data_IF_149409220482
#
_entry.id   IF_149409220482
#
_cell.length_a   1.000
_cell.length_b   1.000
_cell.length_c   1.000
_cell.angle_alpha   90.00
_cell.angle_beta   90.00
_cell.angle_gamma   90.00
#
_symmetry.space_group_name_H-M   'P 1'
#
loop_
_entity.id
_entity.type
_entity.pdbx_description
1 polymer ?
#
# COMPACT_ATOMS: atom_id res chain seq x y z
N UNK A 1 -2.65 23.66 0.35
CA UNK A 1 -2.47 23.70 -0.84
C UNK A 1 -3.56 23.10 -2.08
N UNK A 2 -3.62 23.48 -2.95
CA UNK A 2 -4.25 22.66 -3.98
C UNK A 2 -4.17 21.74 -4.98
N UNK A 3 -4.57 20.74 -5.09
CA UNK A 3 -4.27 19.36 -5.71
C UNK A 3 -2.98 19.45 -6.77
N UNK A 4 -2.97 20.97 -7.43
CA UNK A 4 -2.09 21.32 -8.25
C UNK A 4 -0.59 21.51 -7.78
N UNK A 5 -0.52 21.78 -6.54
CA UNK A 5 0.71 22.09 -6.01
C UNK A 5 1.15 20.96 -4.97
N UNK A 6 0.83 19.70 -5.74
CA UNK A 6 1.21 18.69 -4.67
C UNK A 6 2.48 18.12 -5.63
N UNK A 7 3.50 18.02 -4.67
CA UNK A 7 4.56 17.67 -5.55
C UNK A 7 4.68 16.11 -6.26
N UNK A 8 5.43 16.10 -7.52
CA UNK A 8 5.98 15.27 -8.52
C UNK A 8 5.81 13.61 -7.53
N UNK A 9 6.31 13.82 -6.73
CA UNK A 9 7.17 12.74 -5.73
C UNK A 9 6.02 11.81 -5.56
N UNK A 10 4.89 12.98 -4.42
CA UNK A 10 3.98 12.44 -4.09
C UNK A 10 2.82 11.79 -4.49
N UNK A 11 3.10 12.09 -5.79
CA UNK A 11 1.77 11.40 -6.92
C UNK A 11 2.65 9.93 -7.30
N UNK A 12 4.59 10.28 -7.66
CA UNK A 12 4.58 8.87 -7.56
C UNK A 12 4.87 7.82 -6.95
N UNK A 13 4.29 8.11 -5.78
CA UNK A 13 5.04 6.90 -4.32
C UNK A 13 3.49 5.78 -4.88
N UNK A 14 2.31 6.15 -5.54
CA UNK A 14 1.33 5.88 -5.56
C UNK A 14 0.69 5.16 -7.07
N UNK A 15 1.54 6.54 -8.00
CA UNK A 15 1.32 6.11 -9.17
C UNK A 15 1.80 4.72 -10.02
N UNK A 16 3.53 4.65 -9.50
CA UNK A 16 4.27 3.28 -9.66
C UNK A 16 3.81 2.40 -9.37
N UNK A 17 3.56 1.98 -8.35
CA UNK A 17 3.14 0.68 -7.94
C UNK A 17 1.67 0.69 -8.62
N UNK A 18 0.72 1.24 -8.27
CA UNK A 18 -0.82 0.74 -9.17
C UNK A 18 0.18 0.48 -10.69
N UNK A 19 0.64 1.04 -11.68
CA UNK A 19 0.89 1.07 -12.71
C UNK A 19 1.29 -0.07 -13.05
N UNK A 20 2.43 -0.69 -11.85
CA UNK A 20 3.12 -1.71 -11.97
C UNK A 20 2.24 -2.97 -11.82
N UNK A 21 1.46 -3.00 -11.03
CA UNK A 21 0.31 -3.96 -10.59
C UNK A 21 -0.28 -4.09 -12.22
N UNK A 22 -1.12 -3.21 -12.64
CA UNK A 22 -2.06 -3.16 -13.53
C UNK A 22 -1.17 -4.07 -15.08
N UNK A 23 0.12 -3.60 -15.09
CA UNK A 23 1.08 -3.73 -16.24
C UNK A 23 1.64 -5.60 -16.40
N UNK A 24 2.12 -5.73 -14.74
CA UNK A 24 2.00 -7.11 -14.07
C UNK A 24 1.06 -8.05 -14.65
N UNK A 25 -0.39 -7.25 -13.72
CA UNK A 25 -1.55 -8.53 -14.27
C UNK A 25 -1.80 -8.70 -15.67
N UNK A 26 -1.54 -7.39 -16.21
CA UNK A 26 -2.61 -7.63 -17.73
C UNK A 26 -1.84 -7.64 -18.68
N UNK A 27 -0.50 -7.54 -18.55
CA UNK A 27 0.64 -7.30 -19.67
C UNK A 27 1.19 -8.72 -19.53
N UNK A 28 1.75 -8.72 -18.15
CA UNK A 28 3.23 -9.62 -17.98
C UNK A 28 2.53 -11.07 -17.84
N UNK A 29 1.79 -11.48 -17.26
CA UNK A 29 0.94 -12.35 -16.55
C UNK A 29 0.71 -13.12 -17.25
N UNK A 30 0.03 -12.51 -18.73
CA UNK A 30 -0.47 -13.38 -19.77
C UNK A 30 0.82 -13.64 -20.84
N UNK A 31 1.55 -12.76 -20.82
CA UNK A 31 2.64 -13.16 -22.43
C UNK A 31 4.24 -13.18 -21.21
N UNK A 32 4.12 -13.22 -20.36
CA UNK A 32 5.90 -13.49 -19.98
C UNK A 32 5.75 -13.56 -18.04
N UNK A 33 4.64 -14.62 -17.60
CA UNK A 33 4.71 -14.62 -16.36
C UNK A 33 6.13 -14.57 -14.85
N UNK A 34 7.17 -15.30 -15.77
CA UNK A 34 8.46 -15.03 -15.55
C UNK A 34 9.20 -13.89 -15.55
N UNK A 35 8.74 -12.25 -16.31
CA UNK A 35 9.12 -11.11 -16.40
C UNK A 35 8.40 -10.34 -15.49
N UNK A 36 7.28 -10.68 -14.56
CA UNK A 36 6.43 -9.99 -13.78
C UNK A 36 7.06 -8.96 -12.90
N UNK A 37 8.02 -9.61 -12.45
CA UNK A 37 9.03 -8.81 -11.42
C UNK A 37 9.57 -7.53 -12.14
N UNK A 38 9.79 -7.35 -13.15
CA UNK A 38 10.86 -6.42 -13.81
C UNK A 38 9.90 -5.02 -13.56
N UNK A 39 8.51 -4.55 -13.97
CA UNK A 39 7.74 -3.35 -13.71
C UNK A 39 7.43 -3.62 -12.36
N UNK A 40 7.63 -4.12 -11.85
CA UNK A 40 7.69 -4.01 -9.97
C UNK A 40 8.68 -3.82 -9.60
N UNK A 41 9.87 -4.33 -9.75
CA UNK A 41 11.27 -3.88 -9.07
C UNK A 41 11.66 -2.42 -10.00
N UNK A 42 10.99 -1.87 -10.96
CA UNK A 42 11.07 -0.48 -11.53
C UNK A 42 10.36 0.25 -10.58
N UNK A 43 9.11 -0.09 -10.46
CA UNK A 43 8.16 0.81 -9.74
C UNK A 43 8.91 0.76 -7.70
N UNK A 44 9.40 -0.13 -7.22
CA UNK A 44 10.28 -0.19 -6.08
C UNK A 44 11.67 1.05 -6.23
N UNK A 45 11.66 0.93 -7.01
CA UNK A 45 12.77 1.74 -7.41
C UNK A 45 12.48 3.50 -7.31
N UNK A 46 11.03 3.64 -8.16
CA UNK A 46 10.80 4.98 -8.45
C UNK A 46 10.23 5.50 -6.70
N UNK A 47 9.52 4.32 -6.16
CA UNK A 47 8.93 4.95 -4.96
C UNK A 47 9.66 5.11 -3.91
N UNK A 48 11.25 4.47 -3.89
CA UNK A 48 12.41 4.38 -3.32
C UNK A 48 12.89 6.02 -3.01
N UNK A 49 13.06 6.08 -4.22
CA UNK A 49 13.42 7.64 -4.57
C UNK A 49 12.62 8.60 -4.74
N UNK A 50 11.55 8.61 -4.88
CA UNK A 50 10.31 9.73 -4.49
C UNK A 50 10.07 9.76 -2.91
N UNK A 51 10.17 8.67 -1.83
CA UNK A 51 10.14 8.41 -0.47
C UNK A 51 11.53 9.54 -0.03
N UNK A 52 12.72 9.19 -0.48
CA UNK A 52 13.89 10.04 0.27
C UNK A 52 13.85 11.49 -0.08
N UNK A 53 13.03 11.72 -1.45
CA UNK A 53 13.04 13.03 -2.01
C UNK A 53 11.93 13.72 -0.98
N UNK A 54 10.81 12.91 -0.52
CA UNK A 54 9.75 13.71 0.15
C UNK A 54 10.76 13.80 1.77
N UNK A 55 11.08 12.93 2.29
CA UNK A 55 11.76 13.12 3.52
C UNK A 55 12.97 14.33 3.23
N UNK A 56 13.70 14.50 1.96
CA UNK A 56 14.54 15.85 2.38
C UNK A 56 13.80 17.19 1.75
N UNK A 57 12.31 17.05 1.24
CA UNK A 57 11.47 18.28 1.42
C UNK A 57 11.12 18.51 2.92
N UNK A 58 10.71 17.83 3.58
CA UNK A 58 10.00 17.79 5.25
C UNK A 58 11.08 18.44 5.67
N UNK A 59 12.90 17.45 5.54
CA UNK A 59 13.76 18.03 6.14
C UNK A 59 13.49 19.56 6.30
N UNK A 60 13.45 19.95 5.23
CA UNK A 60 13.73 21.32 4.67
C UNK A 60 12.39 22.41 5.12
N UNK A 61 11.79 21.72 5.49
CA UNK A 61 10.51 22.30 6.89
C UNK A 61 8.92 22.09 5.19
N UNK A 62 8.87 21.25 4.60
CA UNK A 62 8.05 21.49 3.58
C UNK A 62 6.99 20.49 3.96
N UNK A 63 6.58 19.92 4.85
CA UNK A 63 5.37 19.19 5.24
C UNK A 63 3.73 19.83 4.50
N UNK A 64 2.91 18.58 4.23
CA UNK A 64 2.16 18.97 4.07
C UNK A 64 0.44 17.71 4.03
N UNK A 65 -0.85 18.50 4.09
CA UNK A 65 -1.53 17.70 4.37
C UNK A 65 -2.51 18.17 2.91
N UNK A 66 -3.29 17.67 2.32
CA UNK A 66 -4.14 18.05 1.13
C UNK A 66 -4.87 17.18 1.03
N UNK A 67 -6.58 17.72 0.81
CA UNK A 67 -7.45 16.84 0.17
C UNK A 67 -7.19 16.63 -1.34
N UNK A 68 -7.38 15.54 -2.03
CA UNK A 68 -6.99 15.35 -3.89
C UNK A 68 -8.16 15.38 -4.27
N UNK A 69 -9.12 14.50 -3.75
CA UNK A 69 -9.89 14.25 -4.50
C UNK A 69 -11.70 13.76 -3.23
N UNK A 70 -12.89 13.97 -2.95
CA UNK A 70 -13.78 13.90 -2.84
C UNK A 70 -14.28 12.39 -3.34
N UNK A 71 -14.36 11.31 -2.83
CA UNK A 71 -14.91 10.12 -2.73
C UNK A 71 -15.97 9.65 -2.72
N UNK A 72 -16.71 9.90 -1.27
CA UNK A 72 -17.66 10.13 -0.93
C UNK A 72 -18.51 11.27 -0.23
N UNK A 73 -19.06 11.29 -0.53
CA UNK A 73 -20.30 12.25 0.40
C UNK A 73 -21.94 13.01 -0.31
N UNK A 74 -22.62 13.19 0.99
CA UNK A 74 -24.15 13.65 0.96
C UNK A 74 -24.01 14.55 1.66
N UNK A 75 -24.38 15.78 1.00
CA UNK A 75 -24.70 17.04 1.55
C UNK A 75 -23.32 17.81 1.80
N UNK A 76 -23.29 18.35 3.19
CA UNK A 76 -22.18 18.66 3.99
C UNK A 76 -20.78 17.55 4.78
N UNK A 77 -21.37 16.57 4.49
CA UNK A 77 -20.36 15.78 5.16
C UNK A 77 -19.73 14.53 3.35
N UNK A 78 -18.71 14.49 3.99
CA UNK A 78 -17.70 13.76 2.76
C UNK A 78 -16.51 13.29 3.45
N UNK A 79 -15.89 12.34 2.82
CA UNK A 79 -14.76 11.54 2.65
C UNK A 79 -13.69 11.86 1.48
N UNK A 80 -12.93 12.69 2.01
CA UNK A 80 -12.00 12.80 0.81
C UNK A 80 -10.74 11.89 0.94
N UNK A 81 -10.47 11.77 -0.57
CA UNK A 81 -9.13 10.93 -0.70
C UNK A 81 -8.12 12.01 0.20
N UNK A 82 -7.16 11.97 0.77
CA UNK A 82 -6.01 12.45 0.87
C UNK A 82 -4.16 12.06 1.16
N UNK A 83 -3.74 13.13 1.20
CA UNK A 83 -2.30 12.76 1.50
C UNK A 83 -1.44 13.60 2.54
N UNK A 84 -1.30 12.91 3.17
CA UNK A 84 -0.70 13.72 4.27
C UNK A 84 0.65 13.02 4.54
N UNK A 85 2.12 14.45 4.76
CA UNK A 85 3.44 13.90 4.52
C UNK A 85 4.28 15.08 5.72
N UNK A 86 4.17 14.14 7.09
CA UNK A 86 4.62 14.79 7.57
C UNK A 86 6.54 14.28 8.40
N UNK A 87 6.87 14.77 8.98
CA UNK A 87 8.25 14.37 9.37
C UNK A 87 8.26 12.41 10.17
N UNK A 88 7.23 12.34 11.07
CA UNK A 88 7.26 10.81 11.36
C UNK A 88 7.03 9.81 10.29
N UNK A 89 5.45 10.68 9.57
CA UNK A 89 5.31 9.87 8.48
C UNK A 89 6.27 9.27 7.08
N UNK A 90 6.84 10.41 6.82
CA UNK A 90 8.02 10.18 5.41
C UNK A 90 9.41 9.64 6.12
N UNK A 91 9.99 9.69 7.47
CA UNK A 91 10.74 8.94 7.83
C UNK A 91 9.96 7.25 8.09
N UNK A 92 9.12 6.68 8.87
CA UNK A 92 8.26 5.72 8.11
C UNK A 92 8.25 5.11 6.87
N UNK A 93 7.72 5.58 5.68
CA UNK A 93 7.46 5.69 4.80
C UNK A 93 8.60 5.36 3.99
N UNK A 94 10.05 6.22 3.93
CA UNK A 94 11.56 5.96 3.95
C UNK A 94 11.75 4.25 4.08
N UNK A 95 11.72 4.28 4.75
CA UNK A 95 11.99 3.11 5.32
C UNK A 95 11.78 1.78 4.72
N UNK A 96 10.39 1.72 4.79
CA UNK A 96 9.17 0.94 4.31
C UNK A 96 9.24 1.11 3.12
N UNK A 97 9.29 2.29 1.87
CA UNK A 97 10.12 1.84 0.74
C UNK A 97 11.22 1.27 0.61
N UNK A 98 12.27 1.25 0.99
CA UNK A 98 13.62 1.02 1.13
C UNK A 98 13.88 -0.41 1.52
N UNK A 99 13.70 -0.77 3.06
CA UNK A 99 13.77 -2.15 3.02
C UNK A 99 12.36 -3.15 2.08
N UNK A 100 11.22 -2.46 1.95
CA UNK A 100 10.41 -3.37 0.92
C UNK A 100 10.82 -3.75 -0.57
N UNK A 101 11.81 -2.60 -1.26
CA UNK A 101 12.39 -2.67 -2.57
C UNK A 101 13.58 -3.75 -2.18
N UNK A 102 14.31 -3.77 -1.06
CA UNK A 102 15.38 -4.93 -0.99
C UNK A 102 14.90 -6.37 -1.07
N UNK A 103 13.82 -6.54 -0.35
CA UNK A 103 12.78 -7.76 -0.20
C UNK A 103 12.47 -8.27 -1.67
N UNK A 104 12.06 -6.83 -2.04
CA UNK A 104 11.59 -7.39 -3.46
C UNK A 104 12.67 -7.91 -4.34
N UNK A 105 13.50 -7.55 -4.70
CA UNK A 105 14.59 -7.94 -5.01
C UNK A 105 15.38 -8.92 -4.73
N UNK A 106 15.38 -9.51 -3.14
CA UNK A 106 15.37 -11.17 -2.71
C UNK A 106 14.66 -12.18 -3.24
N UNK A 107 13.27 -11.70 -3.52
CA UNK A 107 12.06 -12.41 -3.73
C UNK A 107 12.65 -12.57 -5.01
N UNK A 108 13.20 -12.00 -5.80
CA UNK A 108 13.18 -12.28 -7.83
C UNK A 108 13.63 -13.34 -7.55
N UNK A 109 15.08 -13.76 -7.14
CA UNK A 109 15.43 -15.16 -6.90
C UNK A 109 15.07 -16.28 -6.18
N UNK A 110 14.76 -15.74 -5.16
CA UNK A 110 13.78 -16.76 -3.77
C UNK A 110 12.17 -17.50 -4.83
N UNK A 111 11.84 -16.73 -4.86
CA UNK A 111 10.70 -17.56 -5.78
C UNK A 111 11.13 -17.97 -7.77
N UNK A 112 11.89 -17.94 -7.97
CA UNK A 112 12.69 -18.32 -9.33
C UNK A 112 12.31 -20.12 -9.45
N UNK A 113 11.60 -20.33 -10.51
CA UNK A 113 10.90 -21.42 -11.03
C UNK A 113 9.56 -21.58 -10.07
N UNK A 114 9.23 -20.63 -9.35
CA UNK A 114 7.55 -21.48 -8.49
C UNK A 114 6.50 -21.09 -9.43
N UNK A 115 5.57 -22.27 -9.85
CA UNK A 115 4.29 -22.06 -10.74
C UNK A 115 3.42 -20.46 -10.67
N UNK A 116 3.68 -19.90 -8.90
CA UNK A 116 3.09 -19.08 -8.42
C UNK A 116 3.74 -17.84 -8.59
N UNK A 117 5.03 -17.63 -9.37
CA UNK A 117 5.84 -16.45 -9.77
C UNK A 117 5.03 -15.17 -9.55
N UNK A 118 4.19 -14.80 -10.66
CA UNK A 118 3.35 -13.81 -10.75
C UNK A 118 2.70 -13.39 -10.35
N UNK A 119 1.56 -14.54 -9.32
CA UNK A 119 0.48 -14.15 -8.37
C UNK A 119 1.25 -13.74 -7.33
N UNK A 120 2.53 -14.22 -6.77
CA UNK A 120 3.31 -13.61 -5.55
C UNK A 120 3.91 -12.23 -5.98
N UNK A 121 4.30 -11.80 -7.03
CA UNK A 121 5.04 -10.44 -7.06
C UNK A 121 3.64 -9.41 -7.30
N UNK A 122 2.21 -10.01 -7.75
CA UNK A 122 1.22 -9.30 -7.48
C UNK A 122 0.43 -8.69 -6.62
N UNK A 123 0.60 -9.67 -5.51
CA UNK A 123 0.13 -9.93 -4.50
C UNK A 123 1.04 -8.83 -3.45
N UNK A 124 2.05 -9.31 -3.55
CA UNK A 124 3.23 -8.36 -2.71
C UNK A 124 3.53 -6.99 -3.11
N UNK A 125 3.32 -6.74 -3.80
CA UNK A 125 3.10 -5.82 -4.16
C UNK A 125 1.91 -4.77 -4.05
N UNK A 126 0.61 -5.16 -4.20
CA UNK A 126 -0.38 -4.98 -3.42
C UNK A 126 -0.66 -4.58 -1.62
N UNK A 127 0.63 -5.28 -1.05
CA UNK A 127 1.00 -5.17 0.01
C UNK A 127 1.72 -3.97 0.04
N UNK A 128 2.44 -3.50 -0.61
CA UNK A 128 3.57 -2.51 -0.28
C UNK A 128 2.79 -0.90 -1.06
N UNK A 129 1.71 -1.01 -1.89
CA UNK A 129 0.90 -0.04 -2.37
C UNK A 129 -0.09 0.08 -1.38
N UNK A 130 -0.53 -0.91 -0.21
CA UNK A 130 -1.30 -0.50 0.97
C UNK A 130 -0.51 -0.31 2.07
N UNK A 131 0.35 -0.73 2.30
CA UNK A 131 1.43 0.13 3.40
C UNK A 131 1.63 1.78 3.16
N UNK A 132 2.13 1.59 1.93
CA UNK A 132 2.10 3.27 1.28
C UNK A 132 0.96 4.01 1.58
N UNK A 133 0.17 3.75 1.11
CA UNK A 133 -1.23 4.65 1.68
C UNK A 133 -1.87 4.36 2.98
N UNK A 134 -1.39 3.20 3.82
CA UNK A 134 -1.68 3.80 5.17
C UNK A 134 -0.79 4.54 5.59
N UNK A 135 0.26 5.23 5.13
CA UNK A 135 1.42 5.63 5.60
C UNK A 135 1.15 7.23 5.83
N UNK A 136 0.22 7.56 4.46
CA UNK A 136 -0.38 8.80 3.84
C UNK A 136 -1.15 9.28 4.17
N UNK A 137 -2.25 8.28 4.66
CA UNK A 137 -3.33 8.61 4.89
C UNK A 137 -3.49 9.80 5.64
N UNK A 138 -4.73 10.35 5.15
CA UNK A 138 -4.99 12.42 6.23
C UNK A 138 -6.16 12.23 6.98
N UNK A 139 -6.83 10.80 7.19
CA UNK A 139 -7.88 10.75 7.70
C UNK A 139 -8.08 9.19 8.21
N UNK A 140 -9.03 8.97 8.76
CA UNK A 140 -9.31 7.76 9.60
C UNK A 140 -10.08 7.11 8.45
N UNK A 141 -10.80 6.78 7.74
CA UNK A 141 -12.01 6.10 7.15
C UNK A 141 -10.82 5.59 5.21
N UNK A 142 -10.02 6.68 5.40
CA UNK A 142 -8.62 5.97 4.07
C UNK A 142 -7.70 5.33 4.43
N UNK A 143 -6.89 5.45 6.22
CA UNK A 143 -6.67 4.77 7.06
C UNK A 143 -6.90 3.26 7.22
N UNK A 144 -8.13 3.23 7.47
CA UNK A 144 -9.03 2.24 7.73
C UNK A 144 -9.01 1.37 6.44
N UNK A 145 -9.44 2.32 5.58
CA UNK A 145 -9.72 1.12 4.19
C UNK A 145 -7.75 0.46 3.44
N UNK A 146 -6.60 1.03 3.93
CA UNK A 146 -5.32 0.95 3.61
C UNK A 146 -5.06 -0.02 4.58
N UNK A 147 -5.65 -0.25 5.66
CA UNK A 147 -4.89 -1.33 6.79
C UNK A 147 -5.98 -2.79 6.38
N UNK A 148 -7.29 -2.40 6.10
CA UNK A 148 -7.95 -3.83 5.83
C UNK A 148 -6.89 -4.40 4.09
N UNK A 149 -6.49 -3.79 3.16
CA UNK A 149 -5.72 -4.00 2.12
C UNK A 149 -4.69 -4.09 2.35
N UNK A 150 -4.00 -3.97 4.12
CA UNK A 150 -2.64 -4.58 4.44
C UNK A 150 -2.86 -6.33 4.72
N UNK A 151 -4.20 -6.28 5.61
CA UNK A 151 -4.85 -7.52 5.99
C UNK A 151 -5.06 -8.68 5.06
N UNK A 152 -5.53 -7.83 3.91
CA UNK A 152 -6.31 -9.06 3.10
C UNK A 152 -4.84 -9.13 2.04
N UNK A 153 -3.98 -8.31 1.99
CA UNK A 153 -2.73 -8.67 1.02
C UNK A 153 -1.98 -9.78 2.14
N UNK A 154 -1.69 -9.10 3.18
CA UNK A 154 -0.93 -10.45 4.27
C UNK A 154 -2.03 -11.83 4.09
N UNK A 155 -3.21 -11.97 4.47
CA UNK A 155 -4.08 -13.30 3.79
C UNK A 155 -3.62 -13.86 2.62
N UNK A 156 -3.47 -13.33 1.47
CA UNK A 156 -3.05 -14.01 0.53
C UNK A 156 -1.39 -14.27 0.33
N UNK A 157 -0.72 -13.66 1.62
CA UNK A 157 1.16 -13.96 0.95
C UNK A 157 0.98 -15.14 2.27
N UNK A 158 0.63 -14.94 3.42
CA UNK A 158 0.76 -16.02 4.67
C UNK A 158 0.00 -17.63 3.97
N UNK A 159 -0.99 -17.45 2.88
CA UNK A 159 -1.77 -18.53 2.02
C UNK A 159 -1.15 -19.27 0.65
N UNK A 160 0.01 -18.02 -0.03
CA UNK A 160 1.01 -18.28 -0.99
C UNK A 160 0.76 -19.88 -1.14
N UNK A 161 1.02 -20.74 -0.49
CA UNK A 161 0.85 -21.82 -1.04
C UNK A 161 -0.28 -22.85 -0.03
N UNK A 162 -1.34 -22.22 -0.79
CA UNK A 162 -2.37 -22.09 -0.56
C UNK A 162 -2.65 -24.61 -0.75
N UNK A 163 -1.96 -24.93 -1.59
CA UNK A 163 -2.24 -26.49 -1.18
C UNK A 163 -2.01 -27.34 -0.35
N UNK A 164 -0.69 -26.45 0.63
CA UNK A 164 -0.57 -27.08 1.71
C UNK A 164 -1.80 -26.59 2.75
N UNK A 165 -1.97 -28.18 3.64
CA UNK A 165 -2.91 -27.76 4.66
C UNK A 165 -2.57 -26.86 5.45
N UNK A 166 -1.57 -26.83 6.29
CA UNK A 166 -0.68 -26.05 7.22
C UNK A 166 -0.66 -24.45 6.85
N UNK A 167 -0.48 -24.27 5.79
CA UNK A 167 -0.27 -22.44 4.86
C UNK A 167 -2.11 -22.03 4.96
N UNK A 168 -3.29 -22.83 4.56
CA UNK A 168 -4.23 -22.88 4.91
C UNK A 168 -4.66 -22.48 6.20
N UNK A 169 -4.58 -22.80 7.31
CA UNK A 169 -5.00 -22.66 8.33
C UNK A 169 -4.49 -21.96 8.86
N UNK A 170 -3.18 -21.49 8.90
CA UNK A 170 -2.16 -20.39 8.93
C UNK A 170 -3.12 -19.21 8.58
N UNK A 171 -2.98 -18.78 7.00
CA UNK A 171 -3.60 -17.54 6.65
C UNK A 171 -5.00 -17.45 7.00
N UNK A 172 -5.34 -18.79 7.66
CA UNK A 172 -7.24 -18.22 8.17
C UNK A 172 -7.30 -18.03 9.71
N UNK A 173 -6.22 -18.46 10.08
CA UNK A 173 -5.78 -17.99 11.85
C UNK A 173 -5.90 -16.80 12.06
N UNK A 174 -4.64 -16.42 11.16
CA UNK A 174 -4.21 -14.82 11.25
C UNK A 174 -5.00 -14.07 10.24
N UNK A 175 -6.21 -14.10 9.69
CA UNK A 175 -7.28 -13.18 8.89
C UNK A 175 -8.02 -13.19 9.91
N UNK A 176 -8.52 -14.17 10.76
CA UNK A 176 -9.61 -14.40 11.54
C UNK A 176 -9.13 -13.67 13.03
N UNK A 177 -8.23 -13.82 13.27
CA UNK A 177 -7.91 -13.22 14.54
C UNK A 177 -7.70 -11.22 14.19
N UNK A 178 -6.79 -11.15 12.98
CA UNK A 178 -7.00 -9.54 12.42
C UNK A 178 -8.53 -8.89 12.62
N UNK A 179 -9.64 -9.80 11.80
CA UNK A 179 -10.75 -9.51 11.93
C UNK A 179 -11.35 -9.09 12.99
N UNK A 180 -11.06 -9.11 14.05
CA UNK A 180 -11.65 -9.81 15.10
C UNK A 180 -11.09 -7.99 16.18
N UNK A 181 -9.87 -7.57 15.38
CA UNK A 181 -9.17 -6.26 15.94
C UNK A 181 -10.12 -5.25 14.81
N UNK A 182 -9.95 -5.49 13.86
CA UNK A 182 -10.49 -4.60 12.69
C UNK A 182 -12.18 -4.32 13.50
N UNK A 183 -13.00 -4.77 14.09
CA UNK A 183 -14.05 -4.68 14.10
C UNK A 183 -14.21 -3.86 15.72
N UNK A 184 -12.81 -3.84 16.29
CA UNK A 184 -13.04 -2.85 17.39
C UNK A 184 -12.14 -1.49 16.65
N UNK A 185 -11.35 -1.52 16.08
CA UNK A 185 -10.90 0.06 14.73
C UNK A 185 -12.83 0.52 14.43
N UNK A 186 -13.27 -0.17 13.48
CA UNK A 186 -14.30 0.09 12.95
C UNK A 186 -15.30 0.69 13.61
N UNK A 187 -15.29 0.30 15.07
CA UNK A 187 -16.30 0.92 15.98
C UNK A 187 -16.23 2.11 16.80
N UNK A 188 -14.57 2.49 17.36
CA UNK A 188 -13.63 3.29 17.03
C UNK A 188 -14.25 4.36 16.31
N UNK A 189 -13.75 4.10 14.90
CA UNK A 189 -14.19 5.21 13.87
C UNK A 189 -15.71 5.58 13.99
N UNK A 190 -16.74 4.39 14.05
CA UNK A 190 -18.00 4.65 13.93
C UNK A 190 -18.31 5.82 14.86
N UNK A 191 -17.75 5.83 16.17
CA UNK A 191 -18.08 6.78 17.57
C UNK A 191 -17.61 8.04 17.38
N UNK A 192 -16.33 8.01 16.87
CA UNK A 192 -15.33 9.43 16.71
C UNK A 192 -16.69 10.10 15.11
N UNK A 193 -16.82 9.63 14.54
CA UNK A 193 -17.78 10.31 13.43
C UNK A 193 -19.07 10.67 14.06
N UNK A 194 -19.88 9.63 14.64
CA UNK A 194 -21.11 10.09 15.40
C UNK A 194 -20.60 11.01 16.78
N UNK A 195 -20.08 11.41 16.78
CA UNK A 195 -19.92 11.79 18.20
C UNK A 195 -19.03 13.97 17.68
N UNK A 196 -18.11 13.78 16.57
CA UNK A 196 -17.95 15.05 15.56
C UNK A 196 -18.84 15.40 14.52
N UNK A 197 -19.79 15.24 14.75
CA UNK A 197 -20.71 15.51 13.73
C UNK A 197 -21.25 16.86 13.77
#
# INVERSE_FOLDING_TARGET
>A
MTPAQIPLEAWLIFAAPVTAILLGFFVMRPLAPEKTHWPILLSCAIVTAASFALAARVLSGHSFDVNVWRWAGAGDWGIDFGLRVDGPGVAVLSMVAFVGSLIHVYAADYMKGDPGFSRFFLVFHLFFLAMIGLLTSNNFVQLYLFWELVGLASYLLVGFWFHKASARSAALKAFLTNRVGDCGFLLALLLILAYYK
#
